data_IF_365108741357
#
_entry.id   IF_365108741357
#
_cell.length_a   1.000
_cell.length_b   1.000
_cell.length_c   1.000
_cell.angle_alpha   90.00
_cell.angle_beta   90.00
_cell.angle_gamma   90.00
#
_symmetry.space_group_name_H-M   'P 1'
#
loop_
_entity.id
_entity.type
_entity.pdbx_description
1 polymer ?
#
# COMPACT_ATOMS: atom_id res chain seq x y z
N UNK A 1 8.80 -11.30 10.89
CA UNK A 1 8.14 -9.85 11.19
C UNK A 1 7.42 -10.45 12.22
N UNK A 2 7.01 -9.34 13.28
CA UNK A 2 6.12 -9.76 14.47
C UNK A 2 5.15 -8.67 14.81
N UNK A 3 3.89 -8.96 14.45
CA UNK A 3 3.05 -7.91 14.67
C UNK A 3 2.67 -7.88 16.07
N UNK A 4 2.97 -6.95 16.99
CA UNK A 4 2.68 -6.83 18.52
C UNK A 4 1.28 -6.06 18.69
N UNK A 5 1.03 -6.09 19.98
CA UNK A 5 -0.11 -4.94 20.63
C UNK A 5 -0.05 -3.92 20.13
N UNK A 6 1.20 -2.95 20.07
CA UNK A 6 1.74 -2.00 19.34
C UNK A 6 1.83 -1.75 18.20
N UNK A 7 1.70 -2.46 17.31
CA UNK A 7 1.68 -2.68 16.08
C UNK A 7 3.45 -3.29 15.40
N UNK A 8 4.26 -2.69 14.31
CA UNK A 8 5.31 -3.13 13.79
C UNK A 8 5.76 -2.25 13.17
N UNK A 9 7.07 -2.08 13.81
CA UNK A 9 8.13 -1.29 12.49
C UNK A 9 9.23 -1.86 11.48
N UNK A 10 9.08 -2.06 10.48
CA UNK A 10 9.76 -2.30 9.46
C UNK A 10 10.45 -2.02 8.25
N UNK A 11 11.48 -2.14 7.51
CA UNK A 11 11.92 -2.01 6.44
C UNK A 11 11.86 -3.03 5.15
N UNK A 12 10.88 -2.23 4.38
CA UNK A 12 10.63 -2.47 2.82
C UNK A 12 11.94 -2.13 2.02
N UNK A 13 12.75 -3.58 1.45
CA UNK A 13 13.26 -3.04 0.33
C UNK A 13 12.63 -3.57 -1.36
N UNK A 14 12.67 -2.76 -1.79
CA UNK A 14 12.38 -2.78 -3.54
C UNK A 14 13.69 -3.77 -4.12
N UNK A 15 13.35 -4.42 -5.27
CA UNK A 15 14.31 -4.88 -6.18
C UNK A 15 14.91 -3.81 -6.78
N UNK A 16 14.12 -2.63 -7.04
CA UNK A 16 14.96 -1.19 -8.09
C UNK A 16 15.76 -0.46 -6.36
N UNK A 17 16.00 -1.28 -5.70
CA UNK A 17 16.69 -0.50 -4.99
C UNK A 17 16.30 0.63 -3.95
N UNK A 18 14.63 0.58 -3.83
CA UNK A 18 14.17 1.87 -3.12
C UNK A 18 14.05 1.15 -1.62
N UNK A 19 14.51 1.87 -0.81
CA UNK A 19 14.03 2.13 0.93
C UNK A 19 13.17 2.68 1.29
N UNK A 20 11.86 1.70 2.16
CA UNK A 20 10.91 2.45 2.65
C UNK A 20 10.74 2.29 4.07
N UNK A 21 10.55 2.18 5.15
CA UNK A 21 10.19 2.25 6.41
C UNK A 21 8.69 2.19 6.74
N UNK A 22 8.29 1.40 6.99
CA UNK A 22 6.84 1.02 7.58
C UNK A 22 6.86 0.85 9.41
N UNK A 23 6.09 2.07 9.73
CA UNK A 23 4.72 1.78 10.86
C UNK A 23 3.60 1.26 10.59
N UNK A 24 3.29 -0.21 10.94
CA UNK A 24 2.52 -0.78 11.02
C UNK A 24 1.37 -0.59 12.40
N UNK A 25 0.28 0.32 12.39
CA UNK A 25 -0.09 0.20 13.56
C UNK A 25 -0.83 -1.52 14.10
N UNK A 26 -1.37 -1.32 15.19
CA UNK A 26 -1.79 -2.41 15.50
C UNK A 26 -3.09 -3.07 14.68
N UNK A 27 -3.13 -4.59 14.61
CA UNK A 27 -4.22 -5.46 13.83
C UNK A 27 -5.97 -4.93 14.55
N UNK A 28 -6.43 -4.31 14.04
CA UNK A 28 -7.95 -4.16 14.44
C UNK A 28 -8.62 -5.50 13.77
N UNK A 29 -8.90 -6.39 14.42
CA UNK A 29 -9.67 -7.70 14.39
C UNK A 29 -10.89 -7.10 13.41
N UNK A 30 -10.77 -8.18 12.44
CA UNK A 30 -12.05 -8.27 11.22
C UNK A 30 -12.58 -6.18 10.88
N UNK A 31 -11.56 -5.66 11.42
CA UNK A 31 -10.94 -4.34 10.44
C UNK A 31 -10.21 -4.12 9.22
N UNK A 32 -8.81 -4.31 9.77
CA UNK A 32 -7.82 -4.19 9.08
C UNK A 32 -6.66 -3.40 9.85
N UNK A 33 -6.21 -2.21 9.64
CA UNK A 33 -4.96 -1.43 9.37
C UNK A 33 -4.95 -0.27 9.52
N UNK A 34 -4.30 0.94 10.04
CA UNK A 34 -2.99 1.52 9.56
C UNK A 34 -1.46 1.68 9.13
N UNK A 35 -1.35 2.05 8.04
CA UNK A 35 0.17 1.98 8.02
C UNK A 35 0.78 3.39 7.03
N UNK A 36 2.24 3.77 8.23
CA UNK A 36 2.68 5.00 7.73
C UNK A 36 3.58 4.20 7.10
N UNK A 37 3.97 5.05 5.67
CA UNK A 37 5.36 4.46 4.88
C UNK A 37 5.58 5.92 3.95
N UNK A 38 7.20 5.86 4.31
CA UNK A 38 7.78 6.81 3.43
C UNK A 38 9.64 6.82 3.66
N UNK A 39 9.94 7.47 2.96
CA UNK A 39 11.66 6.97 3.19
C UNK A 39 12.63 7.42 4.72
N UNK A 40 13.22 6.94 4.96
CA UNK A 40 13.91 7.31 6.12
C UNK A 40 14.41 8.84 6.28
N UNK A 41 14.10 9.46 7.41
CA UNK A 41 13.82 10.80 7.44
C UNK A 41 12.99 11.88 6.68
N UNK A 42 12.10 11.20 5.96
CA UNK A 42 11.64 11.80 4.64
C UNK A 42 10.16 11.85 5.04
N UNK A 43 9.25 12.47 4.15
CA UNK A 43 7.93 12.69 4.29
C UNK A 43 7.21 11.20 4.20
N UNK A 44 5.93 10.67 5.59
CA UNK A 44 5.47 9.59 5.12
C UNK A 44 4.17 9.92 4.59
N UNK A 45 3.69 9.05 3.70
CA UNK A 45 2.37 8.56 3.38
C UNK A 45 1.34 7.67 4.30
N UNK A 46 0.10 8.29 4.88
CA UNK A 46 -0.93 7.46 5.37
C UNK A 46 -1.61 6.83 4.69
N UNK A 47 -1.49 5.31 4.83
CA UNK A 47 -2.68 4.58 4.06
C UNK A 47 -3.21 3.46 5.52
N UNK A 48 -4.70 3.94 4.83
CA UNK A 48 -5.54 2.72 5.46
C UNK A 48 -5.95 1.81 5.13
N UNK A 49 -5.88 0.44 5.51
CA UNK A 49 -6.02 -0.71 5.07
C UNK A 49 -7.47 -1.34 6.02
N UNK A 50 -8.38 -1.74 4.99
CA UNK A 50 -9.94 -1.33 5.71
C UNK A 50 -10.50 -3.00 5.10
N UNK A 51 -11.32 -3.84 6.01
CA UNK A 51 -12.02 -5.24 5.18
C UNK A 51 -13.05 -4.74 5.46
N UNK A 52 -14.35 -4.78 5.04
CA UNK A 52 -15.43 -4.24 5.14
C UNK A 52 -16.61 -5.59 5.09
N UNK A 53 -16.88 -5.74 5.75
CA UNK A 53 -18.51 -7.08 5.71
C UNK A 53 -18.90 -6.42 4.41
N UNK A 54 -19.54 -7.36 3.33
CA UNK A 54 -20.73 -7.46 2.92
C UNK A 54 -21.59 -8.43 3.25
N UNK A 55 -23.01 -8.54 2.66
CA UNK A 55 -23.90 -9.57 2.65
C UNK A 55 -23.34 -11.28 2.25
N UNK A 56 -23.51 -11.98 2.88
CA UNK A 56 -23.67 -14.01 2.08
C UNK A 56 -22.00 -14.20 2.86
N UNK A 57 -21.49 -13.58 3.63
CA UNK A 57 -19.89 -14.03 3.97
C UNK A 57 -19.17 -13.70 2.93
N UNK A 58 -19.28 -12.44 1.82
CA UNK A 58 -18.02 -11.68 1.29
C UNK A 58 -17.85 -10.32 1.86
N UNK A 59 -16.67 -9.94 1.58
CA UNK A 59 -16.38 -8.54 2.07
C UNK A 59 -15.14 -7.92 1.12
N UNK A 60 -15.58 -6.38 1.14
CA UNK A 60 -14.66 -5.51 0.79
C UNK A 60 -13.07 -5.23 1.43
N UNK A 61 -11.97 -5.53 0.21
CA UNK A 61 -11.03 -4.48 1.06
C UNK A 61 -10.80 -3.28 -0.32
N UNK A 62 -10.71 -2.45 0.95
CA UNK A 62 -10.18 -1.15 1.03
C UNK A 62 -8.98 -0.81 1.09
N UNK A 63 -8.30 0.17 0.35
CA UNK A 63 -6.95 0.45 0.63
C UNK A 63 -7.05 1.76 0.44
N UNK A 64 -6.56 2.71 1.21
CA UNK A 64 -7.17 4.37 0.84
C UNK A 64 -5.83 4.67 1.60
N UNK A 65 -5.09 6.07 -0.05
CA UNK A 65 -3.81 6.38 0.10
C UNK A 65 -3.97 7.90 0.82
N UNK A 66 -3.48 8.30 1.47
CA UNK A 66 -3.29 9.72 1.90
C UNK A 66 -1.69 10.20 1.31
N UNK A 67 -1.52 10.54 0.14
CA UNK A 67 -0.19 10.84 -0.50
C UNK A 67 0.48 12.26 0.31
N UNK A 68 1.45 11.56 0.97
CA UNK A 68 2.07 12.99 1.66
C UNK A 68 2.73 14.30 0.32
N UNK A 69 3.21 13.88 -1.04
CA UNK A 69 3.35 14.21 -2.05
C UNK A 69 2.38 15.83 -1.66
N UNK A 70 0.73 15.68 -1.81
CA UNK A 70 -0.04 16.65 -1.57
C UNK A 70 0.03 18.20 -0.41
N UNK A 71 1.11 17.51 0.69
CA UNK A 71 0.88 18.20 1.45
C UNK A 71 1.45 19.61 1.46
N UNK A 72 2.38 19.93 0.61
CA UNK A 72 3.96 21.05 0.04
C UNK A 72 3.15 21.87 -0.91
N UNK A 73 1.97 21.78 -1.68
CA UNK A 73 1.63 22.41 -2.74
C UNK A 73 0.48 22.93 -2.79
N UNK A 74 0.11 24.10 -3.23
CA UNK A 74 -1.22 25.10 -3.30
C UNK A 74 -2.28 24.06 -4.06
N UNK A 75 -3.37 23.84 -3.59
CA UNK A 75 -4.42 22.68 -3.71
C UNK A 75 -5.05 23.11 -5.38
N UNK A 76 -5.24 24.12 -6.09
CA UNK A 76 -5.09 24.41 -6.99
C UNK A 76 -3.88 23.99 -8.18
N UNK A 77 -2.87 24.02 -7.96
CA UNK A 77 -1.68 23.94 -8.67
C UNK A 77 -0.68 22.51 -8.68
N UNK A 78 -1.28 21.59 -7.47
CA UNK A 78 -1.14 20.16 -7.37
C UNK A 78 -2.04 19.61 -7.93
N UNK A 79 -3.11 19.91 -8.48
CA UNK A 79 -4.16 19.07 -8.85
C UNK A 79 -4.23 17.93 -10.53
N UNK A 80 -3.45 19.25 -11.57
CA UNK A 80 -3.00 18.70 -13.13
C UNK A 80 -2.00 17.20 -12.45
N UNK A 81 -0.75 17.72 -12.18
CA UNK A 81 0.00 17.12 -12.43
C UNK A 81 -0.34 15.23 -11.87
N UNK A 82 -0.72 16.04 -10.74
CA UNK A 82 -1.28 14.82 -9.46
C UNK A 82 -2.50 13.76 -9.91
N UNK A 83 -3.61 14.34 -10.87
CA UNK A 83 -4.84 13.92 -11.44
C UNK A 83 -3.92 12.73 -12.75
N UNK A 84 -3.08 13.26 -13.38
CA UNK A 84 -2.82 12.40 -15.07
C UNK A 84 -1.34 11.69 -14.54
N UNK A 85 -0.54 12.02 -13.28
CA UNK A 85 0.38 10.97 -13.66
C UNK A 85 0.68 10.23 -12.36
N UNK A 86 0.14 10.93 -11.10
CA UNK A 86 1.19 10.20 -10.04
C UNK A 86 -0.77 9.02 -9.70
N UNK A 87 -1.52 9.39 -9.60
CA UNK A 87 -2.64 8.35 -9.78
C UNK A 87 -2.71 7.38 -10.56
N UNK A 88 -2.05 7.68 -11.86
CA UNK A 88 -2.13 6.49 -12.82
C UNK A 88 -1.24 5.57 -12.52
N UNK A 89 0.08 5.87 -11.86
CA UNK A 89 1.48 5.02 -11.20
C UNK A 89 0.60 4.57 -10.07
N UNK A 90 -0.04 5.16 -9.21
CA UNK A 90 -0.93 4.64 -8.10
C UNK A 90 -1.44 3.89 -8.23
N UNK A 91 -2.60 4.05 -9.45
CA UNK A 91 -3.46 2.95 -8.99
C UNK A 91 -2.69 1.25 -10.22
N UNK A 92 -1.84 1.87 -11.02
CA UNK A 92 -0.97 0.43 -11.27
C UNK A 92 -0.37 -0.37 -10.33
N UNK A 93 0.28 0.83 -9.71
CA UNK A 93 0.94 -0.23 -8.07
C UNK A 93 -0.27 -0.83 -7.33
N UNK A 94 -1.20 -0.32 -7.06
CA UNK A 94 -2.62 -0.67 -6.42
C UNK A 94 -3.26 -1.68 -7.27
N UNK A 95 -3.21 -2.31 -8.60
CA UNK A 95 -3.79 -3.39 -9.04
C UNK A 95 -2.48 -4.55 -9.31
N UNK A 96 -1.13 -4.31 -9.02
CA UNK A 96 -0.71 -5.39 -8.48
C UNK A 96 -0.11 -5.97 -7.75
N UNK A 97 -0.66 -4.93 -6.33
CA UNK A 97 -0.86 -5.60 -4.75
C UNK A 97 -1.73 -5.90 -4.57
N UNK A 98 -3.29 -6.00 -5.26
CA UNK A 98 -4.40 -6.75 -5.46
C UNK A 98 -4.59 -7.48 -6.10
N UNK A 99 -3.74 -7.73 -7.22
CA UNK A 99 -3.37 -8.98 -7.75
C UNK A 99 -2.64 -10.25 -7.27
N UNK A 100 -1.83 -9.96 -6.71
CA UNK A 100 -1.10 -9.92 -5.40
C UNK A 100 -1.84 -11.12 -4.53
N UNK A 101 -2.57 -10.29 -3.60
CA UNK A 101 -3.81 -10.84 -2.84
C UNK A 101 -5.09 -11.43 -3.25
N UNK A 102 -5.08 -11.39 -4.27
CA UNK A 102 -6.28 -12.37 -5.46
C UNK A 102 -5.77 -13.76 -5.35
N UNK A 103 -4.18 -13.31 -5.88
CA UNK A 103 -3.35 -15.14 -6.21
C UNK A 103 -3.00 -15.76 -5.02
N UNK A 104 -3.03 -14.84 -3.90
CA UNK A 104 -2.41 -15.80 -2.78
C UNK A 104 -3.85 -16.52 -2.23
N UNK A 105 -5.33 -15.42 -1.98
CA UNK A 105 -6.56 -16.05 -1.77
C UNK A 105 -7.04 -17.03 -2.51
N UNK A 106 -6.70 -17.52 -4.14
CA UNK A 106 -7.12 -18.45 -4.66
C UNK A 106 -6.19 -19.65 -4.55
N UNK A 107 -5.04 -19.78 -4.42
CA UNK A 107 -3.70 -20.60 -4.83
C UNK A 107 -3.24 -20.89 -3.14
N UNK A 108 -3.66 -20.39 -2.07
CA UNK A 108 -3.16 -20.27 -1.05
C UNK A 108 -1.19 -19.97 -1.29
N UNK A 109 -0.56 -19.78 -1.59
CA UNK A 109 0.59 -19.76 -2.26
C UNK A 109 1.41 -18.71 -2.19
N UNK A 110 2.58 -18.22 -1.82
CA UNK A 110 3.34 -16.91 -1.99
C UNK A 110 3.27 -16.89 -3.38
N UNK A 111 2.97 -15.48 -3.47
CA UNK A 111 3.18 -14.45 -4.70
C UNK A 111 4.77 -14.64 -5.18
N UNK A 112 5.08 -14.97 -6.45
CA UNK A 112 6.26 -15.25 -7.30
C UNK A 112 6.81 -13.80 -7.61
N UNK A 113 8.01 -13.88 -7.15
CA UNK A 113 8.60 -12.79 -7.36
C UNK A 113 8.43 -12.04 -9.19
N UNK A 114 7.99 -10.69 -9.45
CA UNK A 114 7.53 -10.28 -10.18
C UNK A 114 6.54 -10.98 -11.45
N UNK A 115 5.70 -11.16 -10.58
CA UNK A 115 4.22 -12.01 -10.99
C UNK A 115 2.79 -11.56 -10.24
N UNK A 116 1.59 -11.34 -10.88
CA UNK A 116 1.74 -11.63 -11.87
C UNK A 116 1.48 -10.77 -12.74
N UNK A 117 1.85 -8.81 -12.32
CA UNK A 117 2.46 -7.79 -13.25
C UNK A 117 3.69 -7.27 -12.62
N UNK A 118 4.72 -7.23 -13.01
CA UNK A 118 5.79 -6.86 -12.70
C UNK A 118 5.56 -5.12 -12.60
N UNK A 119 6.15 -4.35 -12.02
CA UNK A 119 5.82 -2.84 -12.31
C UNK A 119 7.39 -2.22 -11.19
N UNK A 120 7.50 -0.90 -12.56
CA UNK A 120 8.77 -0.33 -12.09
C UNK A 120 9.36 0.38 -10.59
N UNK A 121 8.28 0.50 -9.71
CA UNK A 121 8.50 0.35 -8.35
C UNK A 121 8.74 -0.54 -7.74
N UNK A 122 8.84 -1.99 -7.97
CA UNK A 122 9.07 -3.26 -7.65
C UNK A 122 10.14 -3.75 -8.04
N UNK A 123 10.78 -3.74 -9.29
CA UNK A 123 11.10 -4.28 -9.96
C UNK A 123 11.94 -3.31 -10.74
N UNK A 124 13.51 -4.00 -10.60
CA UNK A 124 14.54 -3.06 -11.25
C UNK A 124 14.64 -3.33 -13.38
#
# INVERSE_FOLDING_TARGET
MKWGPEGCTDILLYSSGRRFIRHIEPWMQGIGYNLWIGEEDGPQSHVEWRIEPTSNGYCNLRIRIYPHLLSRWPSLLAALPFRFWVRRRLMSYLDAVLSGVSHHLKTGKSVPRDQPNSHPWFSA
#
